data_IF_619714934815
#
_entry.id   IF_619714934815
#
_cell.length_a   1.000
_cell.length_b   1.000
_cell.length_c   1.000
_cell.angle_alpha   90.00
_cell.angle_beta   90.00
_cell.angle_gamma   90.00
#
_symmetry.space_group_name_H-M   'P 1'
#
loop_
_entity.id
_entity.type
_entity.pdbx_description
1 polymer ?
#
# COMPACT_ATOMS: atom_id res chain seq x y z
N UNK A 1 -9.77 -22.22 -14.80
CA UNK A 1 -9.95 -21.83 -13.46
C UNK A 1 -8.63 -20.96 -12.96
N UNK A 2 -9.41 -19.72 -12.28
CA UNK A 2 -8.42 -18.68 -12.02
C UNK A 2 -7.75 -19.27 -11.07
N UNK A 3 -6.25 -19.00 -10.74
CA UNK A 3 -5.22 -19.68 -9.63
C UNK A 3 -4.85 -18.35 -8.77
N UNK A 4 -5.46 -17.05 -9.28
CA UNK A 4 -4.62 -16.08 -8.38
C UNK A 4 -4.94 -14.40 -8.73
N UNK A 5 -4.88 -13.89 -7.45
CA UNK A 5 -4.90 -12.18 -8.14
C UNK A 5 -3.26 -11.40 -8.02
N UNK A 6 -3.58 -11.23 -9.67
CA UNK A 6 -1.86 -11.23 -9.83
C UNK A 6 -1.55 -9.64 -9.44
N UNK A 7 -2.30 -8.47 -9.31
CA UNK A 7 -2.21 -7.06 -8.72
C UNK A 7 -3.48 -6.21 -8.33
N UNK A 8 -3.58 -5.53 -8.20
CA UNK A 8 -4.44 -4.90 -7.39
C UNK A 8 -4.05 -3.00 -7.68
N UNK A 9 -5.26 -2.34 -8.28
CA UNK A 9 -4.88 -0.72 -8.91
C UNK A 9 -5.09 -0.23 -7.80
N UNK A 10 -4.10 0.95 -7.38
CA UNK A 10 -3.88 2.17 -6.76
C UNK A 10 -4.25 3.28 -7.49
N UNK A 11 -5.51 4.09 -7.24
CA UNK A 11 -5.01 4.94 -8.66
C UNK A 11 -4.14 6.46 -8.00
N UNK A 12 -3.79 7.03 -8.08
CA UNK A 12 -2.68 8.08 -7.21
C UNK A 12 -2.95 9.48 -8.14
N UNK A 13 -2.52 10.44 -8.06
CA UNK A 13 -1.88 11.70 -8.19
C UNK A 13 -0.65 11.58 -9.22
N UNK A 14 0.12 10.90 -8.69
CA UNK A 14 1.37 11.01 -9.33
C UNK A 14 1.91 10.32 -9.19
N UNK A 15 2.51 9.43 -10.63
CA UNK A 15 3.66 8.11 -10.41
C UNK A 15 4.45 8.57 -9.21
N UNK A 16 5.64 9.39 -9.18
CA UNK A 16 7.05 10.10 -8.35
C UNK A 16 6.26 9.71 -6.94
N UNK A 17 5.34 11.00 -6.18
CA UNK A 17 5.29 11.08 -4.87
C UNK A 17 4.62 9.46 -4.51
N UNK A 18 3.96 8.53 -5.17
CA UNK A 18 3.47 7.66 -4.90
C UNK A 18 4.71 6.28 -4.70
N UNK A 19 5.51 6.14 -5.56
CA UNK A 19 6.75 5.53 -4.97
C UNK A 19 7.60 6.29 -4.29
N UNK A 20 7.89 7.33 -4.02
CA UNK A 20 8.47 8.15 -2.86
C UNK A 20 7.74 7.62 -1.54
N UNK A 21 6.44 7.42 -1.35
CA UNK A 21 5.85 6.72 -0.25
C UNK A 21 6.22 5.19 0.16
N UNK A 22 5.37 4.50 -0.68
CA UNK A 22 5.44 3.08 -1.22
C UNK A 22 6.56 2.85 -1.49
N UNK A 23 7.66 3.27 -1.80
CA UNK A 23 9.08 2.02 -1.73
C UNK A 23 9.87 2.89 -1.03
N UNK A 24 10.00 4.29 -0.90
CA UNK A 24 11.37 4.80 0.14
C UNK A 24 10.89 4.68 1.56
N UNK A 25 9.28 5.03 2.03
CA UNK A 25 8.99 4.82 3.15
C UNK A 25 8.44 3.48 3.65
N UNK A 26 7.76 2.95 3.11
CA UNK A 26 7.09 1.30 3.15
C UNK A 26 8.21 0.19 2.97
N UNK A 27 9.20 0.86 1.52
CA UNK A 27 10.03 -0.53 1.77
C UNK A 27 9.56 -1.66 0.65
N UNK A 28 8.61 -1.05 -0.41
CA UNK A 28 8.54 -1.72 -1.56
C UNK A 28 9.19 -1.70 -2.62
N UNK A 29 9.65 -2.78 -3.61
CA UNK A 29 10.09 -2.30 -4.96
C UNK A 29 9.44 -2.44 -6.14
N UNK A 30 10.24 -1.76 -6.61
CA UNK A 30 9.43 -1.47 -8.19
C UNK A 30 9.46 -2.85 -8.72
N UNK A 31 8.74 -3.71 -9.19
CA UNK A 31 9.23 -4.70 -9.78
C UNK A 31 8.72 -4.55 -11.55
N UNK A 32 8.23 -3.74 -11.96
CA UNK A 32 8.39 -2.83 -13.52
C UNK A 32 7.68 -1.66 -13.78
N UNK A 33 8.80 -1.05 -14.83
CA UNK A 33 8.48 0.39 -14.98
C UNK A 33 8.30 0.83 -16.04
N UNK A 34 7.64 0.32 -17.07
CA UNK A 34 7.29 0.27 -18.32
C UNK A 34 6.93 1.69 -19.24
N UNK A 35 7.56 2.59 -20.10
CA UNK A 35 6.16 3.74 -20.28
C UNK A 35 5.61 3.15 -21.82
N UNK A 36 3.96 3.16 -21.66
CA UNK A 36 3.60 2.88 -22.69
C UNK A 36 3.16 4.02 -23.30
N UNK A 37 3.11 4.40 -24.92
CA UNK A 37 2.71 5.50 -25.77
C UNK A 37 1.83 6.63 -24.61
N UNK A 38 0.20 6.07 -23.95
CA UNK A 38 -0.48 7.04 -23.03
C UNK A 38 -0.27 6.87 -21.91
N UNK A 39 0.44 5.90 -21.09
CA UNK A 39 0.74 5.73 -19.98
C UNK A 39 1.72 4.97 -18.87
N UNK A 40 2.23 4.84 -18.10
CA UNK A 40 3.46 4.17 -17.73
C UNK A 40 2.62 2.75 -16.92
N UNK A 41 3.32 2.19 -17.22
CA UNK A 41 3.08 0.47 -16.55
C UNK A 41 3.55 -0.07 -15.29
N UNK A 42 3.31 0.05 -14.16
CA UNK A 42 4.07 0.54 -13.03
C UNK A 42 3.92 0.03 -11.90
N UNK A 43 4.48 -1.47 -11.92
CA UNK A 43 4.16 -2.73 -10.33
C UNK A 43 5.07 -2.30 -9.58
N UNK A 44 4.46 -2.20 -8.26
CA UNK A 44 5.18 -2.23 -6.87
C UNK A 44 4.97 -3.25 -5.57
N UNK A 45 5.89 -3.55 -5.02
CA UNK A 45 5.52 -4.91 -4.44
C UNK A 45 6.04 -5.20 -2.94
N UNK A 46 5.64 -5.90 -1.93
CA UNK A 46 6.27 -5.94 -0.73
C UNK A 46 7.81 -6.72 -0.85
N UNK A 47 9.23 -6.32 -0.27
CA UNK A 47 10.01 -7.08 -0.45
C UNK A 47 10.31 -8.52 -0.29
N UNK A 48 9.30 -8.80 0.84
CA UNK A 48 8.66 -10.08 0.95
C UNK A 48 8.85 -11.33 0.03
N UNK A 49 8.09 -10.49 -1.13
CA UNK A 49 7.39 -10.88 -2.45
C UNK A 49 6.32 -11.73 -2.53
N UNK A 50 5.63 -11.97 -1.38
CA UNK A 50 4.65 -12.48 -0.82
C UNK A 50 3.15 -11.46 -1.33
N UNK A 51 1.92 -12.83 -1.92
CA UNK A 51 0.39 -11.83 -2.29
C UNK A 51 0.70 -11.22 -3.52
N UNK A 52 -0.56 -10.16 -3.50
CA UNK A 52 -0.53 -9.42 -4.65
C UNK A 52 0.30 -8.40 -4.71
N UNK A 53 0.67 -7.92 -6.44
CA UNK A 53 1.43 -6.81 -6.20
C UNK A 53 0.58 -5.60 -6.91
N UNK A 54 0.88 -4.12 -6.26
CA UNK A 54 0.23 -3.17 -6.25
C UNK A 54 0.29 -2.35 -7.94
N UNK A 55 -0.78 -2.16 -9.08
CA UNK A 55 -0.33 -1.63 -10.07
C UNK A 55 -0.87 0.52 -9.97
N UNK A 56 0.55 1.08 -10.24
CA UNK A 56 -0.11 2.50 -9.60
C UNK A 56 -0.68 2.79 -10.86
N UNK A 57 -2.00 3.48 -11.15
CA UNK A 57 -2.86 4.16 -12.00
C UNK A 57 -2.52 5.22 -11.82
N UNK A 58 -2.70 6.38 -12.31
CA UNK A 58 -2.57 7.66 -12.32
C UNK A 58 -3.83 8.05 -12.77
N UNK A 59 -4.39 9.13 -11.98
CA UNK A 59 -5.69 9.16 -12.43
C UNK A 59 -5.70 10.27 -13.75
N UNK A 60 -6.67 10.05 -14.52
CA UNK A 60 -6.42 10.55 -15.93
C UNK A 60 -7.74 11.96 -15.97
N UNK A 61 -8.69 11.88 -15.33
CA UNK A 61 -9.84 12.37 -15.70
C UNK A 61 -10.59 12.66 -14.17
N UNK A 62 -11.27 13.89 -13.66
CA UNK A 62 -12.03 13.83 -12.94
C UNK A 62 -12.53 13.04 -11.97
N UNK A 63 -13.57 11.96 -12.38
CA UNK A 63 -13.96 10.75 -11.91
C UNK A 63 -12.71 9.70 -11.31
N UNK A 64 -11.86 9.78 -11.85
CA UNK A 64 -10.54 8.53 -10.86
C UNK A 64 -10.05 9.72 -10.15
N UNK A 65 -9.59 11.24 -10.26
CA UNK A 65 -9.22 12.21 -9.50
C UNK A 65 -10.21 12.15 -8.07
N UNK A 66 -11.71 12.28 -8.32
CA UNK A 66 -11.69 11.87 -7.04
C UNK A 66 -11.86 10.82 -5.90
N UNK A 67 -11.69 9.74 -6.82
CA UNK A 67 -11.28 8.01 -6.15
C UNK A 67 -10.21 8.19 -5.10
N UNK A 68 -9.25 9.63 -5.59
CA UNK A 68 -7.78 9.08 -4.75
C UNK A 68 -7.78 9.26 -3.27
N UNK A 69 -7.21 8.72 -2.77
CA UNK A 69 -7.84 8.45 -1.22
C UNK A 69 -8.77 8.11 -0.40
N UNK A 70 -9.62 7.12 -1.74
CA UNK A 70 -11.01 7.24 -1.18
C UNK A 70 -11.55 5.86 -1.81
N UNK A 71 -10.78 5.15 -1.91
CA UNK A 71 -11.16 3.66 -3.20
C UNK A 71 -11.39 3.01 -2.46
N UNK A 72 -11.76 3.03 -1.31
CA UNK A 72 -11.91 2.18 -0.45
C UNK A 72 -13.78 2.73 0.49
N UNK A 73 -13.85 3.87 0.24
CA UNK A 73 -14.98 4.39 1.07
C UNK A 73 -14.70 5.03 2.01
N UNK A 74 -12.92 5.21 2.54
CA UNK A 74 -12.80 5.24 4.17
C UNK A 74 -12.88 3.87 4.85
N UNK A 75 -12.88 2.84 4.50
CA UNK A 75 -12.67 1.53 4.55
C UNK A 75 -10.87 1.01 4.90
N UNK A 76 -10.45 0.01 5.65
CA UNK A 76 -9.28 -0.21 5.35
C UNK A 76 -9.03 -0.87 3.83
N UNK A 77 -7.84 -0.07 3.35
CA UNK A 77 -7.84 -0.39 1.46
C UNK A 77 -7.02 -1.88 1.82
N UNK A 78 -6.28 -1.88 2.04
CA UNK A 78 -4.74 -2.78 1.91
C UNK A 78 -4.82 -3.40 3.07
N UNK A 79 -4.41 -4.73 3.72
CA UNK A 79 -3.88 -5.54 4.73
C UNK A 79 -2.69 -6.01 4.16
N UNK A 80 -1.54 -5.56 4.87
CA UNK A 80 -0.46 -5.48 4.48
C UNK A 80 0.53 -6.30 6.02
N UNK A 81 1.23 -7.64 5.91
CA UNK A 81 1.72 -8.80 6.49
C UNK A 81 2.68 -8.38 6.81
N UNK A 82 3.24 -8.38 8.26
CA UNK A 82 4.66 -8.53 8.77
C UNK A 82 5.14 -9.47 9.43
N UNK A 83 6.14 -9.95 8.99
CA UNK A 83 6.64 -11.22 10.13
C UNK A 83 7.37 -10.31 11.36
N UNK A 84 8.01 -9.12 11.31
CA UNK A 84 8.22 -8.77 12.73
C UNK A 84 7.76 -7.30 13.03
N UNK A 85 6.10 -7.38 13.34
CA UNK A 85 5.65 -5.99 13.37
C UNK A 85 6.52 -4.90 14.38
N UNK A 86 7.02 -5.36 15.06
CA UNK A 86 7.70 -4.23 16.26
C UNK A 86 8.64 -3.13 14.94
N UNK A 87 9.91 -3.94 14.72
CA UNK A 87 10.44 -3.85 13.82
C UNK A 87 10.33 -2.70 12.75
N UNK A 88 9.22 -3.30 11.75
CA UNK A 88 8.46 -2.75 11.00
C UNK A 88 7.60 -1.39 11.42
N UNK A 89 6.71 -1.32 12.53
CA UNK A 89 6.21 -0.46 13.48
C UNK A 89 6.98 0.88 13.30
N UNK A 90 8.37 0.74 14.17
CA UNK A 90 9.09 1.20 14.82
C UNK A 90 9.94 2.07 13.41
N UNK A 91 10.15 1.85 12.46
CA UNK A 91 10.82 2.12 11.07
C UNK A 91 10.06 3.05 10.32
N UNK A 92 8.48 2.63 10.22
CA UNK A 92 7.38 3.22 9.42
C UNK A 92 7.08 4.63 10.11
N UNK A 93 7.02 4.74 11.80
CA UNK A 93 7.35 6.07 12.56
C UNK A 93 8.23 7.16 12.15
N UNK A 94 9.37 6.06 12.33
CA UNK A 94 10.78 7.09 11.96
C UNK A 94 10.43 7.56 10.77
N UNK A 95 10.29 7.39 10.03
CA UNK A 95 9.98 7.47 8.15
C UNK A 95 8.50 8.72 8.21
N UNK A 96 7.90 8.95 9.53
CA UNK A 96 7.15 9.99 9.21
C UNK A 96 5.80 9.18 8.94
N UNK A 97 5.33 8.08 8.65
CA UNK A 97 4.09 7.45 8.65
C UNK A 97 3.14 7.61 9.22
N UNK A 98 1.90 7.73 9.30
CA UNK A 98 0.71 8.61 9.61
C UNK A 98 0.22 7.34 10.38
N UNK A 99 0.42 6.71 11.76
CA UNK A 99 -0.43 5.65 12.41
C UNK A 99 -1.60 6.20 13.14
N UNK A 100 -2.65 6.22 12.58
CA UNK A 100 -4.11 6.59 13.34
C UNK A 100 -4.67 5.74 14.15
N UNK A 101 -4.63 4.39 14.30
CA UNK A 101 -4.95 3.43 15.43
C UNK A 101 -4.12 2.54 15.99
N UNK A 102 -4.19 2.08 16.90
CA UNK A 102 -3.01 0.92 17.26
C UNK A 102 -1.72 1.56 18.19
N UNK A 103 -0.85 0.34 17.86
CA UNK A 103 -1.28 -1.28 17.81
C UNK A 103 -2.17 -1.66 18.39
N UNK A 104 -2.74 -2.37 18.79
CA UNK A 104 -3.69 -3.66 19.37
C UNK A 104 -3.09 -4.73 19.08
N UNK A 105 -3.23 -5.54 20.42
CA UNK A 105 -3.10 -6.88 20.63
C UNK A 105 -4.50 -7.90 20.31
N UNK A 106 -4.89 -8.18 19.22
CA UNK A 106 -5.85 -9.38 19.11
C UNK A 106 -5.77 -10.38 18.93
N UNK A 107 -7.09 -11.31 18.90
CA UNK A 107 -7.11 -13.14 19.41
C UNK A 107 -6.29 -13.34 18.17
N UNK A 108 -6.17 -12.60 16.78
CA UNK A 108 -5.94 -13.14 15.70
C UNK A 108 -4.13 -12.79 15.54
N UNK A 109 -3.67 -11.78 15.90
CA UNK A 109 -2.58 -11.30 15.98
C UNK A 109 -2.08 -9.36 16.73
N UNK A 110 -1.07 -8.86 15.90
CA UNK A 110 -1.03 -7.65 16.49
C UNK A 110 -1.02 -6.79 15.24
N UNK A 111 -2.17 -5.85 15.76
CA UNK A 111 -2.08 -5.11 14.42
C UNK A 111 -2.13 -3.62 14.40
N UNK A 112 -1.83 -2.62 13.37
CA UNK A 112 -1.79 -0.82 13.20
C UNK A 112 -2.54 -0.58 12.39
N UNK A 113 -3.29 0.56 12.34
CA UNK A 113 -3.52 1.29 11.26
C UNK A 113 -3.15 2.93 10.65
N UNK A 114 -2.65 2.56 9.37
CA UNK A 114 -1.97 3.71 9.13
C UNK A 114 -2.14 4.58 7.32
N UNK A 115 -2.46 5.48 7.16
CA UNK A 115 -2.57 6.17 6.18
C UNK A 115 -1.55 6.29 5.43
N UNK A 116 -2.28 6.10 3.69
CA UNK A 116 -0.80 6.43 3.27
C UNK A 116 -0.70 8.03 2.55
N UNK A 117 -0.19 8.26 1.68
CA UNK A 117 0.19 9.76 1.14
C UNK A 117 -1.10 10.57 1.06
N UNK A 118 -1.93 9.87 0.04
CA UNK A 118 -3.71 10.41 0.24
C UNK A 118 -4.70 10.72 1.11
N UNK A 119 -4.45 9.02 2.04
CA UNK A 119 -5.28 9.09 3.11
C UNK A 119 -5.87 7.76 3.21
N UNK A 120 -5.76 7.09 2.00
CA UNK A 120 -6.06 5.75 2.12
C UNK A 120 -5.55 4.78 3.82
N UNK A 121 -6.49 4.16 3.91
CA UNK A 121 -6.10 3.33 5.30
C UNK A 121 -5.70 1.91 5.17
N UNK A 122 -5.12 1.48 5.82
CA UNK A 122 -4.10 0.50 5.39
C UNK A 122 -3.83 -0.47 6.74
N UNK A 123 -3.96 -1.65 7.07
CA UNK A 123 -3.74 -2.39 8.23
C UNK A 123 -2.09 -2.98 8.30
N UNK A 124 -1.07 -2.88 9.24
CA UNK A 124 0.01 -3.55 9.26
C UNK A 124 -0.67 -4.60 10.11
N UNK A 125 -0.43 -5.65 9.79
CA UNK A 125 -0.70 -7.14 10.93
C UNK A 125 0.43 -8.09 10.86
N UNK A 126 0.65 -8.50 12.30
CA UNK A 126 1.35 -9.86 12.17
C UNK A 126 0.66 -10.66 12.95
N UNK A 127 0.14 -11.79 12.23
CA UNK A 127 -0.30 -12.63 12.91
C UNK A 127 0.35 -13.56 13.80
N UNK A 128 -0.74 -14.36 14.77
CA UNK A 128 -0.17 -15.50 15.57
C UNK A 128 -0.42 -16.58 14.87
N UNK A 129 0.74 -17.26 14.75
CA UNK A 129 1.15 -18.43 14.07
C UNK A 129 0.92 -19.50 14.73
#
# INVERSE_FOLDING_TARGET
MIVGITQIALVVRDYEEAIAFYCEKLGFSVVEDTQLETKRWLRIRPQGGRGSEILLSRAIDDEQRAVIGKQAGGRVLFFFETDDFETDYQQLLSRGVDFIEGPFNQSYGKVAVFKDLYGNRIDLIQRIR
#
